data_IF_487959119449
#
_entry.id   IF_487959119449
#
_cell.length_a   1.000
_cell.length_b   1.000
_cell.length_c   1.000
_cell.angle_alpha   90.00
_cell.angle_beta   90.00
_cell.angle_gamma   90.00
#
_symmetry.space_group_name_H-M   'P 1'
#
loop_
_entity.id
_entity.type
_entity.pdbx_description
1 polymer ?
#
# COMPACT_ATOMS: atom_id res chain seq x y z
N UNK A 1 -15.43 10.27 9.64
CA UNK A 1 -15.19 9.46 8.43
C UNK A 1 -13.66 8.76 8.92
N UNK A 2 -13.88 7.14 9.17
CA UNK A 2 -12.15 6.54 9.92
C UNK A 2 -11.32 7.19 8.65
N UNK A 3 -10.38 7.19 8.98
CA UNK A 3 -8.94 7.72 8.34
C UNK A 3 -8.19 6.61 8.20
N UNK A 4 -8.49 5.84 7.36
CA UNK A 4 -7.69 4.46 6.73
C UNK A 4 -5.93 5.18 6.46
N UNK A 5 -5.75 6.40 6.13
CA UNK A 5 -4.52 6.00 5.25
C UNK A 5 -3.47 6.10 6.41
N UNK A 6 -4.06 6.90 8.08
CA UNK A 6 -3.02 6.44 9.06
C UNK A 6 -2.50 5.10 9.20
N UNK A 7 -3.74 4.00 9.09
CA UNK A 7 -2.94 2.65 9.61
C UNK A 7 -2.20 2.54 7.79
N UNK A 8 -2.64 2.72 7.09
CA UNK A 8 -1.82 2.00 5.62
C UNK A 8 -0.82 3.14 5.52
N UNK A 9 -0.35 3.92 5.83
CA UNK A 9 0.68 4.75 6.01
C UNK A 9 1.79 4.13 6.86
N UNK A 10 1.50 3.84 8.50
CA UNK A 10 1.96 3.13 9.04
C UNK A 10 2.60 1.28 8.32
N UNK A 11 1.58 0.82 7.73
CA UNK A 11 2.01 -0.45 7.41
C UNK A 11 3.03 -0.74 5.90
N UNK A 12 2.93 0.49 5.48
CA UNK A 12 3.39 0.82 4.11
C UNK A 12 5.14 1.43 4.80
N UNK A 13 5.49 2.33 5.83
CA UNK A 13 6.36 2.44 6.60
C UNK A 13 7.59 1.11 7.42
N UNK A 14 6.48 0.67 7.95
CA UNK A 14 7.04 -0.55 8.81
C UNK A 14 7.50 -1.68 7.99
N UNK A 15 6.55 -2.00 6.86
CA UNK A 15 6.84 -3.22 5.55
C UNK A 15 7.07 -2.80 4.38
N UNK A 16 7.42 -1.71 4.13
CA UNK A 16 7.61 -1.30 2.58
C UNK A 16 8.79 -2.29 2.39
N UNK A 17 9.78 -2.78 2.69
CA UNK A 17 10.40 -3.43 1.87
C UNK A 17 10.60 -5.00 1.88
N UNK A 18 9.54 -5.66 2.70
CA UNK A 18 8.56 -6.57 2.00
C UNK A 18 7.58 -6.61 1.12
N UNK A 19 7.21 -5.80 0.87
CA UNK A 19 5.63 -5.21 -0.22
C UNK A 19 6.75 -4.98 -1.28
N UNK A 20 7.91 -4.36 -1.44
CA UNK A 20 8.69 -3.89 -2.91
C UNK A 20 9.78 -5.16 -3.32
N UNK A 21 10.15 -5.77 -2.16
CA UNK A 21 10.57 -7.77 -2.72
C UNK A 21 9.34 -8.32 -3.00
N UNK A 22 7.87 -8.52 -2.91
CA UNK A 22 7.12 -9.13 -3.34
C UNK A 22 6.62 -8.44 -4.63
N UNK A 23 6.74 -6.95 -4.89
CA UNK A 23 6.28 -6.77 -6.15
C UNK A 23 7.86 -6.68 -7.38
N UNK A 24 9.37 -6.48 -7.07
CA UNK A 24 9.97 -7.33 -8.50
C UNK A 24 11.55 -7.32 -7.96
N UNK A 25 11.39 -8.07 -6.53
CA UNK A 25 12.84 -8.64 -5.90
C UNK A 25 14.25 -7.89 -5.80
N UNK A 26 14.06 -6.43 -6.81
CA UNK A 26 14.92 -5.10 -6.77
C UNK A 26 14.53 -4.07 -5.48
N UNK A 27 15.07 -4.09 -4.54
CA UNK A 27 14.95 -2.50 -3.48
C UNK A 27 15.16 -1.35 -4.18
N UNK A 28 15.79 -1.18 -5.56
CA UNK A 28 15.70 0.15 -5.80
C UNK A 28 14.65 0.76 -6.90
N UNK A 29 14.66 2.22 -6.62
CA UNK A 29 14.12 2.64 -7.70
C UNK A 29 12.72 2.30 -8.38
N UNK A 30 11.47 2.45 -7.65
CA UNK A 30 10.16 2.27 -7.78
C UNK A 30 9.95 3.54 -8.26
N UNK A 31 9.56 4.21 -9.71
CA UNK A 31 9.41 6.02 -10.17
C UNK A 31 7.94 5.11 -9.79
N UNK A 32 6.94 6.44 -9.45
CA UNK A 32 5.58 6.40 -9.11
C UNK A 32 4.96 6.25 -10.59
N UNK A 33 5.37 6.14 -11.85
CA UNK A 33 5.41 5.54 -13.24
C UNK A 33 5.37 4.07 -13.18
N UNK A 34 6.21 3.38 -12.30
CA UNK A 34 6.41 1.58 -12.48
C UNK A 34 5.35 1.52 -11.76
N UNK A 35 5.46 2.29 -10.29
CA UNK A 35 3.98 1.65 -9.55
C UNK A 35 2.35 1.97 -9.95
N UNK A 36 2.00 3.04 -11.02
CA UNK A 36 0.83 3.15 -11.22
C UNK A 36 0.29 2.15 -12.39
N UNK A 37 1.03 0.77 -12.42
CA UNK A 37 0.44 -0.30 -13.13
C UNK A 37 -0.50 -0.75 -12.25
N UNK A 38 -1.56 -1.09 -12.51
CA UNK A 38 -3.10 -1.41 -12.12
C UNK A 38 -2.60 -3.26 -11.54
N UNK A 39 -1.69 -4.11 -11.68
CA UNK A 39 -1.09 -5.11 -11.51
C UNK A 39 -0.45 -4.55 -10.07
N UNK A 40 0.58 -3.93 -9.81
CA UNK A 40 1.27 -3.93 -8.83
C UNK A 40 0.35 -2.87 -8.03
N UNK A 41 -0.21 -2.06 -8.16
CA UNK A 41 -1.39 -1.51 -7.45
C UNK A 41 -2.42 -2.80 -6.86
N UNK A 42 -2.69 -4.01 -7.12
CA UNK A 42 -3.31 -5.25 -6.40
C UNK A 42 -2.42 -5.47 -5.59
N UNK A 43 -1.22 -5.93 -6.34
CA UNK A 43 -0.19 -6.18 -5.32
C UNK A 43 0.11 -5.86 -4.04
N UNK A 44 0.15 -4.39 -4.10
CA UNK A 44 0.24 -3.62 -3.14
C UNK A 44 -0.65 -3.71 -2.21
N UNK A 45 -2.52 -3.72 -2.68
CA UNK A 45 -3.78 -3.96 -1.59
C UNK A 45 -3.92 -5.20 -1.00
N UNK A 46 -2.89 -6.21 -1.96
CA UNK A 46 -3.36 -7.37 -1.27
C UNK A 46 -2.11 -7.28 0.03
N UNK A 47 -0.87 -7.08 -0.57
CA UNK A 47 -0.11 -6.95 0.88
C UNK A 47 -0.58 -6.09 1.82
N UNK A 48 -0.86 -4.94 1.65
CA UNK A 48 -1.46 -4.03 2.69
C UNK A 48 -2.06 -4.46 3.42
N UNK A 49 -3.26 -4.97 2.72
CA UNK A 49 -4.54 -5.95 3.44
C UNK A 49 -4.14 -7.09 4.39
N UNK A 50 -3.44 -7.88 4.31
CA UNK A 50 -2.55 -8.90 4.45
C UNK A 50 -1.57 -8.41 5.98
N UNK A 51 -1.32 -7.13 5.69
CA UNK A 51 -0.35 -6.85 7.01
C UNK A 51 -1.08 -5.40 8.07
N UNK A 52 -2.42 -5.28 7.72
CA UNK A 52 -3.27 -4.48 8.21
C UNK A 52 -3.20 -4.91 9.52
N UNK A 53 -3.68 -4.58 10.52
CA UNK A 53 -3.89 -4.32 11.94
C UNK A 53 -5.25 -5.37 12.19
N UNK A 54 -5.40 -6.06 13.07
CA UNK A 54 -6.80 -6.93 13.16
C UNK A 54 -8.23 -6.20 13.01
N UNK A 55 -7.97 -5.24 13.90
CA UNK A 55 -9.14 -3.55 13.91
C UNK A 55 -9.26 -2.96 12.93
N UNK A 56 -8.51 -3.03 11.95
CA UNK A 56 -8.72 -2.09 10.31
C UNK A 56 -9.67 -3.52 9.20
N UNK A 57 -9.09 -4.72 9.87
CA UNK A 57 -9.89 -5.92 9.19
C UNK A 57 -11.71 -6.05 9.66
N UNK A 58 -11.47 -5.74 11.29
CA UNK A 58 -12.82 -5.61 11.42
C UNK A 58 -14.17 -4.74 11.21
N UNK A 59 -13.06 -3.26 10.94
CA UNK A 59 -13.82 -1.96 10.71
C UNK A 59 -14.15 -1.90 9.16
N UNK A 60 -13.23 -2.86 8.39
CA UNK A 60 -13.65 -2.20 6.97
C UNK A 60 -13.02 -3.71 6.04
N UNK A 61 -14.16 -3.85 5.23
CA UNK A 61 -14.35 -4.64 4.20
C UNK A 61 -13.52 -4.94 3.04
N UNK A 62 -12.99 -6.33 2.59
CA UNK A 62 -11.79 -6.00 1.57
C UNK A 62 -12.16 -5.11 0.47
N UNK A 63 -13.52 -5.69 -0.15
CA UNK A 63 -13.64 -4.89 -1.44
C UNK A 63 -13.78 -2.95 -0.96
N UNK A 64 -14.61 -2.60 0.33
CA UNK A 64 -14.14 -0.81 0.41
C UNK A 64 -13.07 -0.68 0.84
N UNK A 65 -11.82 -1.20 1.24
CA UNK A 65 -10.50 -1.01 0.89
C UNK A 65 -10.23 -1.38 -0.08
N UNK A 66 -10.26 -2.18 -0.74
CA UNK A 66 -9.55 -1.75 -2.44
C UNK A 66 -10.05 -0.68 -2.82
N UNK A 67 -11.03 -0.51 -3.13
CA UNK A 67 -11.53 0.82 -3.67
C UNK A 67 -11.22 2.01 -2.93
N UNK A 68 -10.84 2.28 -1.68
CA UNK A 68 -9.98 3.19 -1.16
C UNK A 68 -8.94 3.48 -1.19
N UNK A 69 -8.14 2.59 -1.66
CA UNK A 69 -6.70 2.10 -2.12
C UNK A 69 -6.36 2.73 -3.68
N UNK A 70 -7.37 2.50 -4.27
CA UNK A 70 -7.65 2.75 -5.73
C UNK A 70 -8.36 4.36 -5.82
N UNK A 71 -8.78 4.33 -5.11
CA UNK A 71 -9.05 6.12 -4.90
C UNK A 71 -8.08 6.82 -4.24
N UNK A 72 -7.09 6.55 -3.62
CA UNK A 72 -6.28 7.08 -2.87
C UNK A 72 -4.78 6.92 -3.40
N UNK A 73 -4.26 5.61 -4.71
CA UNK A 73 -3.43 5.30 -5.68
C UNK A 73 -2.10 5.99 -5.28
N UNK A 74 -2.40 7.66 -5.30
CA UNK A 74 -1.67 8.58 -6.08
C UNK A 74 -0.49 8.65 -4.99
N UNK A 75 -1.38 8.78 -3.76
CA UNK A 75 -1.33 9.24 -2.47
C UNK A 75 -0.22 7.68 -1.74
N UNK A 76 -0.87 6.50 -1.87
CA UNK A 76 -0.07 5.55 -1.56
C UNK A 76 0.81 5.04 -2.59
N UNK A 77 1.22 5.13 -3.35
CA UNK A 77 2.86 4.79 -4.24
C UNK A 77 3.22 6.10 -4.30
N UNK A 78 2.96 7.38 -4.10
CA UNK A 78 3.88 8.33 -3.66
C UNK A 78 4.37 8.08 -1.86
N UNK A 79 3.80 7.11 -1.35
CA UNK A 79 4.49 6.88 0.43
C UNK A 79 5.41 5.60 -0.17
N UNK A 80 5.33 5.14 -1.28
CA UNK A 80 5.85 3.62 -1.57
C UNK A 80 6.98 3.81 -2.35
N UNK A 81 7.42 5.42 -2.61
CA UNK A 81 8.22 5.83 -4.19
C UNK A 81 9.11 6.45 -3.03
N UNK A 82 8.66 7.10 -1.83
CA UNK A 82 9.30 8.07 -0.98
C UNK A 82 10.59 7.55 -0.21
N UNK A 83 11.79 7.90 -0.15
CA UNK A 83 12.26 7.42 0.54
C UNK A 83 12.49 7.92 2.27
N UNK A 84 12.79 6.13 2.48
CA UNK A 84 12.50 6.53 3.99
C UNK A 84 13.44 7.23 4.80
N UNK A 85 12.91 8.33 5.57
CA UNK A 85 13.17 9.31 6.62
C UNK A 85 14.59 9.01 7.56
#
# INVERSE_FOLDING_TARGET
>A
MVDLMQPVTRVIGEHRGQILQKLDGKPGEWTVTALQNEGVMETVISCCYELLPGLVRLAVKEPAFRTFMMNNRDRVLAQLAAPPA
#
